data_IF_087358554478
#
_entry.id   IF_087358554478
#
_cell.length_a   1.000
_cell.length_b   1.000
_cell.length_c   1.000
_cell.angle_alpha   90.00
_cell.angle_beta   90.00
_cell.angle_gamma   90.00
#
_symmetry.space_group_name_H-M   'P 1'
#
loop_
_entity.id
_entity.type
_entity.pdbx_description
1 polymer ?
#
# COMPACT_ATOMS: atom_id res chain seq x y z
N UNK A 1 38.27 59.28 -52.15
CA UNK A 1 37.45 60.15 -51.61
C UNK A 1 36.99 60.29 -50.48
N UNK A 2 37.49 61.10 -49.55
CA UNK A 2 37.60 61.01 -47.74
C UNK A 2 37.09 62.30 -47.68
N UNK A 3 36.63 62.71 -46.33
CA UNK A 3 36.46 64.11 -45.14
C UNK A 3 35.01 63.60 -44.74
N UNK A 4 35.24 62.78 -43.42
CA UNK A 4 35.48 63.65 -42.40
C UNK A 4 34.19 64.61 -41.44
N UNK A 5 34.29 63.87 -40.57
CA UNK A 5 32.86 64.75 -39.01
C UNK A 5 32.30 66.30 -39.06
N UNK A 6 31.67 65.87 -38.24
CA UNK A 6 31.01 67.13 -37.10
C UNK A 6 29.90 67.74 -37.51
N UNK A 7 29.06 68.49 -37.51
CA UNK A 7 28.52 69.90 -36.78
C UNK A 7 26.95 69.48 -36.44
N UNK A 8 27.09 70.17 -34.87
CA UNK A 8 25.90 70.06 -33.96
C UNK A 8 24.69 70.80 -34.36
N UNK A 9 23.06 70.43 -34.15
CA UNK A 9 22.10 71.00 -34.50
C UNK A 9 21.65 71.12 -32.85
N UNK A 10 21.52 72.61 -33.08
CA UNK A 10 20.99 73.17 -31.96
C UNK A 10 19.70 73.08 -31.03
N UNK A 11 19.50 72.47 -30.02
CA UNK A 11 17.84 72.35 -28.94
C UNK A 11 17.67 73.65 -28.36
N UNK A 12 17.96 75.03 -28.81
CA UNK A 12 17.31 76.12 -28.52
C UNK A 12 15.76 76.01 -29.10
N UNK A 13 15.20 75.54 -30.13
CA UNK A 13 13.72 76.18 -30.69
C UNK A 13 12.86 75.66 -30.02
N UNK A 14 12.48 74.98 -28.67
CA UNK A 14 11.52 74.60 -28.13
C UNK A 14 11.52 75.14 -26.70
N UNK A 15 11.56 76.22 -26.19
CA UNK A 15 10.62 76.64 -25.05
C UNK A 15 9.78 77.93 -25.46
N UNK A 16 8.33 77.52 -25.40
CA UNK A 16 7.46 78.52 -24.72
C UNK A 16 6.70 78.18 -24.81
N UNK A 17 5.68 77.72 -23.92
CA UNK A 17 4.25 77.47 -23.32
C UNK A 17 3.36 76.99 -22.77
N UNK A 18 4.06 76.38 -21.64
CA UNK A 18 2.74 75.55 -20.75
C UNK A 18 4.45 75.75 -19.56
N UNK A 19 4.17 76.33 -18.39
CA UNK A 19 4.67 76.39 -17.26
C UNK A 19 3.67 76.04 -15.98
N UNK A 20 2.83 74.83 -16.16
CA UNK A 20 2.84 73.93 -14.99
C UNK A 20 4.24 73.84 -13.79
N UNK A 21 3.66 74.38 -12.88
CA UNK A 21 4.62 74.19 -11.72
C UNK A 21 4.46 72.44 -11.09
N UNK A 22 4.80 71.67 -12.04
CA UNK A 22 4.98 70.91 -11.11
C UNK A 22 5.58 70.54 -10.00
N UNK A 23 5.12 70.39 -8.83
CA UNK A 23 5.08 70.56 -7.76
C UNK A 23 6.40 69.68 -7.30
N UNK A 24 7.12 70.15 -6.19
CA UNK A 24 8.43 69.22 -6.25
C UNK A 24 8.22 67.71 -5.84
N UNK A 25 7.25 67.67 -4.86
CA UNK A 25 6.66 66.82 -4.48
C UNK A 25 5.88 65.51 -5.67
N UNK A 26 4.94 66.21 -7.17
CA UNK A 26 4.83 65.33 -8.02
C UNK A 26 5.98 65.07 -8.51
N UNK A 27 6.71 65.87 -9.01
CA UNK A 27 8.09 65.20 -9.49
C UNK A 27 9.09 63.90 -8.59
N UNK A 28 8.78 63.82 -7.09
CA UNK A 28 9.27 63.18 -5.99
C UNK A 28 8.51 62.08 -6.17
N UNK A 29 6.92 62.41 -6.39
CA UNK A 29 6.31 60.80 -6.57
C UNK A 29 6.11 60.38 -7.59
N UNK A 30 6.62 60.20 -8.91
CA UNK A 30 6.28 60.37 -10.50
C UNK A 30 8.17 59.39 -10.23
N UNK A 31 9.00 59.89 -9.16
CA UNK A 31 10.41 59.43 -9.61
C UNK A 31 10.86 58.02 -8.60
N UNK A 32 9.59 58.22 -7.63
CA UNK A 32 9.60 57.09 -6.47
C UNK A 32 8.41 56.26 -7.14
N UNK A 33 7.72 56.64 -7.76
CA UNK A 33 6.83 55.37 -8.71
C UNK A 33 7.47 54.44 -9.68
N UNK A 34 8.36 54.95 -10.49
CA UNK A 34 9.42 54.87 -11.39
C UNK A 34 10.76 53.77 -11.26
N UNK A 35 10.79 54.05 -10.09
CA UNK A 35 12.11 53.83 -9.13
C UNK A 35 10.93 52.19 -8.28
N UNK A 36 10.33 52.44 -8.13
CA UNK A 36 9.63 51.40 -7.69
C UNK A 36 9.67 49.97 -8.23
N UNK A 37 8.96 50.87 -9.71
CA UNK A 37 8.25 49.94 -10.93
C UNK A 37 9.29 49.04 -11.10
N UNK A 38 11.30 50.37 -11.53
CA UNK A 38 12.17 49.33 -12.24
C UNK A 38 12.41 48.60 -11.15
N UNK A 39 12.60 48.52 -9.53
CA UNK A 39 12.77 47.44 -8.91
C UNK A 39 11.62 46.67 -8.87
N UNK A 40 10.78 46.52 -8.82
CA UNK A 40 10.20 45.20 -9.44
C UNK A 40 10.28 44.63 -10.31
N UNK A 41 10.24 45.33 -11.63
CA UNK A 41 10.43 44.60 -12.84
C UNK A 41 11.94 43.90 -12.80
N UNK A 42 12.99 44.28 -11.92
CA UNK A 42 14.16 44.16 -11.98
C UNK A 42 14.34 43.17 -10.43
N UNK A 43 13.25 42.63 -10.02
CA UNK A 43 13.86 41.54 -9.00
C UNK A 43 12.12 40.44 -9.66
N UNK A 44 11.31 40.91 -10.40
CA UNK A 44 10.69 39.52 -11.20
C UNK A 44 11.49 39.09 -12.38
N UNK A 45 12.22 40.43 -13.11
CA UNK A 45 13.73 39.55 -14.01
C UNK A 45 14.52 38.90 -13.02
N UNK A 46 14.96 38.86 -12.48
CA UNK A 46 16.05 37.97 -11.47
C UNK A 46 14.90 37.01 -10.95
N UNK A 47 13.76 36.53 -10.57
CA UNK A 47 13.08 35.52 -10.15
C UNK A 47 12.96 34.46 -10.80
N UNK A 48 12.99 35.54 -12.51
CA UNK A 48 12.59 34.33 -13.51
C UNK A 48 14.23 33.99 -13.48
N UNK A 49 15.17 34.37 -13.72
CA UNK A 49 16.47 34.09 -13.72
C UNK A 49 16.70 32.52 -12.96
N UNK A 50 16.59 33.15 -11.71
CA UNK A 50 16.82 31.95 -10.58
C UNK A 50 15.83 30.73 -10.72
N UNK A 51 14.81 30.82 -11.37
CA UNK A 51 13.75 29.65 -11.75
C UNK A 51 14.44 29.01 -12.60
N UNK A 52 14.80 29.54 -13.71
CA UNK A 52 15.18 28.86 -15.11
C UNK A 52 16.17 27.82 -14.79
N UNK A 53 16.94 28.40 -13.45
CA UNK A 53 18.46 27.78 -13.27
C UNK A 53 17.99 26.76 -12.09
N UNK A 54 17.19 26.56 -11.39
CA UNK A 54 16.46 25.97 -10.47
C UNK A 54 15.87 24.41 -10.94
N UNK A 55 15.10 24.58 -12.23
CA UNK A 55 13.75 23.93 -12.94
C UNK A 55 14.79 23.12 -13.78
N UNK A 56 15.37 22.01 -13.96
CA UNK A 56 16.52 21.35 -14.83
C UNK A 56 15.36 20.65 -16.02
N UNK A 57 14.19 20.58 -16.09
CA UNK A 57 13.25 20.02 -16.71
C UNK A 57 11.88 20.43 -17.19
N UNK A 58 11.67 22.03 -17.16
CA UNK A 58 11.05 22.63 -17.93
C UNK A 58 10.57 22.62 -19.45
N UNK A 59 9.19 22.23 -20.12
CA UNK A 59 8.98 22.86 -21.49
C UNK A 59 8.92 24.29 -21.49
N UNK A 60 9.18 25.06 -22.28
CA UNK A 60 9.05 25.96 -22.33
C UNK A 60 8.10 26.29 -23.74
N UNK A 61 6.59 26.53 -23.16
CA UNK A 61 5.46 26.27 -24.58
C UNK A 61 5.99 27.27 -25.63
N UNK A 62 6.30 28.28 -25.11
CA UNK A 62 5.60 29.54 -26.10
C UNK A 62 7.18 30.45 -26.20
N UNK A 63 7.72 30.05 -27.31
CA UNK A 63 8.76 30.41 -27.71
C UNK A 63 8.66 31.69 -28.71
N UNK A 64 7.53 32.16 -29.14
CA UNK A 64 6.76 32.64 -30.40
C UNK A 64 6.82 33.86 -30.35
N UNK A 65 7.11 34.32 -29.12
CA UNK A 65 6.56 36.08 -29.37
C UNK A 65 7.20 36.73 -28.31
N UNK A 66 8.59 37.43 -28.52
CA UNK A 66 9.28 38.06 -27.68
C UNK A 66 8.54 39.32 -26.72
N UNK A 67 7.36 39.36 -26.93
CA UNK A 67 6.95 40.56 -26.38
C UNK A 67 5.51 39.63 -25.15
N UNK A 68 5.47 38.62 -25.09
CA UNK A 68 5.03 37.61 -24.08
C UNK A 68 5.68 36.94 -23.39
N UNK A 69 4.94 36.93 -22.10
CA UNK A 69 5.85 36.56 -20.93
C UNK A 69 6.00 34.57 -21.32
N UNK A 70 7.25 33.91 -20.81
CA UNK A 70 7.51 32.88 -20.79
C UNK A 70 6.36 31.76 -20.55
N UNK A 71 5.39 30.80 -21.08
CA UNK A 71 4.70 29.97 -20.74
C UNK A 71 5.51 28.65 -19.97
N UNK A 72 5.92 28.27 -19.29
CA UNK A 72 6.37 27.02 -18.53
C UNK A 72 5.54 26.15 -18.33
N UNK A 73 5.99 25.36 -18.02
CA UNK A 73 5.24 23.71 -17.66
C UNK A 73 6.36 22.98 -16.99
N UNK A 74 6.17 22.28 -15.96
CA UNK A 74 6.35 21.32 -15.60
C UNK A 74 5.79 20.45 -15.13
N UNK A 75 5.85 19.29 -15.48
CA UNK A 75 4.30 17.97 -15.46
C UNK A 75 3.41 18.52 -15.59
N UNK A 76 2.50 18.40 -15.05
CA UNK A 76 0.88 19.30 -14.89
C UNK A 76 1.10 20.52 -14.79
N UNK A 77 2.22 21.16 -13.71
CA UNK A 77 1.86 22.59 -13.55
C UNK A 77 2.14 23.19 -14.42
N UNK A 78 1.51 24.47 -14.82
CA UNK A 78 1.87 25.65 -15.66
C UNK A 78 1.70 27.00 -15.75
N UNK A 79 1.19 27.10 -14.21
CA UNK A 79 1.81 28.28 -13.26
C UNK A 79 2.88 28.74 -12.21
N UNK A 80 3.75 29.31 -12.55
CA UNK A 80 4.75 30.37 -12.17
C UNK A 80 5.01 30.06 -11.18
N UNK A 81 4.47 30.34 -10.12
CA UNK A 81 4.14 30.28 -8.90
C UNK A 81 3.82 29.01 -8.08
N UNK A 82 3.18 27.96 -8.84
CA UNK A 82 3.12 26.69 -8.28
C UNK A 82 4.20 25.84 -8.20
N UNK A 83 4.82 25.89 -9.95
CA UNK A 83 5.94 25.43 -10.31
C UNK A 83 7.38 26.13 -8.96
N UNK A 84 7.34 26.84 -8.41
CA UNK A 84 8.11 27.60 -7.78
C UNK A 84 8.02 27.19 -6.43
N UNK A 85 6.47 26.70 -6.03
CA UNK A 85 6.20 26.42 -4.67
C UNK A 85 6.71 24.51 -4.57
N UNK A 86 6.36 24.13 -5.86
CA UNK A 86 6.79 22.48 -5.96
C UNK A 86 8.67 22.69 -5.42
N UNK A 87 9.30 23.34 -6.22
CA UNK A 87 10.71 23.25 -6.33
C UNK A 87 10.99 23.72 -4.58
N UNK A 88 10.41 24.53 -3.89
CA UNK A 88 11.14 25.14 -2.95
C UNK A 88 10.49 23.89 -1.76
N UNK A 89 9.74 23.01 -2.06
CA UNK A 89 9.63 21.19 -1.69
C UNK A 89 10.82 20.26 -1.86
N UNK A 90 11.36 20.61 -2.68
CA UNK A 90 12.63 19.94 -3.48
C UNK A 90 13.90 20.35 -2.34
N UNK A 91 14.11 21.93 -2.36
CA UNK A 91 14.89 22.17 -1.76
C UNK A 91 14.96 22.25 -0.44
N UNK A 92 13.93 21.54 0.69
CA UNK A 92 13.79 20.70 2.25
C UNK A 92 14.49 19.88 1.97
N UNK A 93 14.88 19.25 1.01
CA UNK A 93 15.16 18.01 0.72
C UNK A 93 16.63 17.47 0.44
N UNK A 94 16.79 16.78 1.06
CA UNK A 94 18.47 15.98 0.35
C UNK A 94 18.71 15.48 -1.10
N UNK A 95 19.59 15.28 -1.62
CA UNK A 95 20.03 15.53 -3.06
C UNK A 95 19.05 13.99 -3.43
N UNK A 96 19.32 13.10 -2.90
CA UNK A 96 18.47 11.76 -2.93
C UNK A 96 17.31 11.50 -3.29
N UNK A 97 16.94 12.37 -2.01
CA UNK A 97 15.14 12.28 -1.96
C UNK A 97 14.31 13.20 -2.95
N UNK A 98 15.14 14.38 -3.19
CA UNK A 98 14.37 15.55 -4.01
C UNK A 98 14.58 14.70 -5.38
N UNK A 99 15.37 13.84 -5.76
CA UNK A 99 15.49 12.70 -7.24
C UNK A 99 14.59 11.77 -7.05
N UNK A 100 14.36 11.72 -6.35
CA UNK A 100 12.94 10.57 -5.47
C UNK A 100 11.73 11.53 -6.06
N UNK A 101 11.57 12.78 -4.94
CA UNK A 101 10.64 13.31 -5.54
C UNK A 101 10.42 13.83 -6.75
N UNK A 102 11.11 14.04 -8.08
CA UNK A 102 11.25 14.28 -8.87
C UNK A 102 11.08 13.25 -9.92
N UNK A 103 10.82 11.82 -9.57
CA UNK A 103 10.67 10.65 -10.40
C UNK A 103 9.10 10.52 -10.36
N UNK A 104 8.35 11.31 -9.82
CA UNK A 104 6.84 11.45 -9.66
C UNK A 104 6.62 12.69 -10.44
N UNK A 105 5.08 12.74 -11.15
CA UNK A 105 5.32 13.56 -11.98
C UNK A 105 4.04 14.98 -11.36
N UNK A 106 5.02 16.10 -11.63
CA UNK A 106 3.66 17.36 -9.78
C UNK A 106 3.16 17.46 -10.77
N UNK A 107 1.97 18.01 -10.05
CA UNK A 107 0.51 18.15 -9.97
C UNK A 107 -0.22 18.96 -8.83
N UNK A 108 -0.90 19.42 -9.21
CA UNK A 108 -1.87 20.42 -8.42
C UNK A 108 -1.74 19.42 -6.87
N UNK A 109 -2.86 18.18 -7.27
CA UNK A 109 -3.21 17.42 -6.01
C UNK A 109 -1.52 17.12 -5.14
N UNK A 110 -0.64 16.87 -5.89
CA UNK A 110 0.64 16.63 -4.96
C UNK A 110 1.32 18.09 -4.82
N UNK A 111 1.16 19.25 -4.82
CA UNK A 111 1.63 20.41 -4.47
C UNK A 111 0.61 20.69 -2.73
N UNK A 112 -0.51 20.30 -3.50
CA UNK A 112 -1.61 20.44 -1.93
C UNK A 112 -1.40 19.67 -1.09
N UNK A 113 -0.56 18.26 -1.25
CA UNK A 113 -0.24 17.20 -0.07
C UNK A 113 0.75 17.69 0.23
N UNK A 114 2.29 18.43 -0.40
CA UNK A 114 3.36 19.42 -0.14
C UNK A 114 3.61 19.99 0.81
N UNK A 115 2.51 20.79 0.72
CA UNK A 115 2.50 21.98 0.97
C UNK A 115 1.68 21.79 2.82
N UNK A 116 0.58 20.70 2.72
CA UNK A 116 0.50 19.82 4.58
C UNK A 116 1.35 19.58 4.94
N UNK A 117 2.89 18.91 4.47
CA UNK A 117 3.70 18.41 4.96
C UNK A 117 4.96 19.49 5.90
N UNK A 118 5.32 19.60 7.34
CA UNK A 118 6.21 19.55 7.66
C UNK A 118 7.82 18.94 7.45
N UNK A 119 8.65 19.32 7.91
CA UNK A 119 10.15 18.44 6.98
C UNK A 119 10.07 17.53 7.34
N UNK A 120 10.11 16.86 9.04
CA UNK A 120 9.53 15.26 9.32
C UNK A 120 9.03 14.73 8.42
N UNK A 121 7.71 14.96 8.06
CA UNK A 121 6.64 14.36 7.61
C UNK A 121 7.09 13.99 6.07
N UNK A 122 7.32 15.30 4.83
CA UNK A 122 7.88 15.08 3.91
C UNK A 122 9.34 14.03 3.58
N UNK A 123 10.28 14.25 4.68
CA UNK A 123 11.49 13.24 4.31
C UNK A 123 10.43 12.22 4.59
N UNK A 124 9.94 11.36 5.83
CA UNK A 124 8.68 10.21 5.84
C UNK A 124 8.17 9.67 4.58
N UNK A 125 7.62 10.67 4.08
CA UNK A 125 6.78 10.37 3.23
C UNK A 125 7.47 9.99 1.74
N UNK A 126 8.89 11.10 1.53
CA UNK A 126 9.68 10.32 0.86
C UNK A 126 10.64 8.86 0.43
N UNK A 127 10.94 8.58 1.69
CA UNK A 127 11.42 7.50 2.29
C UNK A 127 10.19 6.41 1.99
N UNK A 128 8.56 6.53 2.30
CA UNK A 128 7.63 5.81 1.94
C UNK A 128 8.09 5.39 0.04
N UNK A 129 8.19 6.75 -0.59
CA UNK A 129 7.98 6.90 -1.91
C UNK A 129 8.95 6.34 -2.58
N UNK A 130 10.22 6.25 -1.84
CA UNK A 130 11.05 5.06 -2.25
C UNK A 130 11.61 4.35 -2.13
N UNK A 131 10.85 3.79 -1.04
CA UNK A 131 10.64 2.02 -0.76
C UNK A 131 9.95 0.68 -1.00
N UNK A 132 8.55 1.74 -1.13
CA UNK A 132 7.77 0.89 -2.19
C UNK A 132 6.96 1.07 -2.91
N UNK A 133 7.68 2.13 -3.63
CA UNK A 133 6.71 3.13 -5.14
C UNK A 133 7.79 2.66 -6.04
N UNK A 134 8.69 2.35 -5.66
CA UNK A 134 10.17 2.36 -6.81
C UNK A 134 9.62 1.81 -8.39
N UNK A 135 10.33 3.11 -9.26
CA UNK A 135 10.24 2.96 -10.62
C UNK A 135 11.16 2.07 -11.38
N UNK A 136 11.82 1.69 -11.19
CA UNK A 136 13.12 0.94 -11.54
C UNK A 136 12.73 -0.53 -11.83
N UNK A 137 11.95 -1.04 -11.31
CA UNK A 137 11.78 -2.45 -11.54
C UNK A 137 10.16 -3.25 -12.48
N UNK A 138 10.61 -4.80 -12.61
CA UNK A 138 8.92 -5.10 -13.37
C UNK A 138 7.71 -4.78 -13.14
N UNK A 139 7.81 -4.18 -11.88
CA UNK A 139 6.57 -3.01 -11.67
C UNK A 139 6.40 -2.45 -11.81
N UNK A 140 6.82 -1.07 -12.54
CA UNK A 140 7.53 0.10 -11.66
C UNK A 140 5.78 0.56 -12.61
N UNK A 141 5.29 0.26 -13.14
CA UNK A 141 4.13 1.00 -13.59
C UNK A 141 3.16 0.83 -12.71
N UNK A 142 2.91 -0.33 -11.98
CA UNK A 142 1.91 -0.27 -10.87
C UNK A 142 2.27 0.30 -9.78
N UNK A 143 3.38 0.67 -9.43
CA UNK A 143 3.94 1.48 -8.27
C UNK A 143 3.85 2.82 -8.40
N UNK A 144 3.80 3.08 -10.32
CA UNK A 144 3.56 4.74 -10.25
C UNK A 144 2.09 4.79 -10.10
N UNK A 145 1.27 4.06 -10.77
CA UNK A 145 -0.57 4.57 -10.48
C UNK A 145 -0.69 4.21 -9.13
N UNK A 146 -0.09 3.05 -8.46
CA UNK A 146 -0.43 3.17 -6.40
C UNK A 146 0.10 4.48 -5.80
N UNK A 147 1.28 4.87 -6.25
CA UNK A 147 1.94 5.93 -5.72
C UNK A 147 0.70 7.76 -6.76
N UNK A 148 0.62 7.34 -7.46
CA UNK A 148 -0.74 8.47 -7.74
C UNK A 148 -1.66 8.78 -7.33
N UNK A 149 -2.42 7.35 -6.75
CA UNK A 149 -3.59 7.31 -6.32
C UNK A 149 -3.48 7.59 -4.64
N UNK A 150 -2.13 6.91 -3.96
CA UNK A 150 -1.68 8.01 -2.95
C UNK A 150 -1.91 9.42 -2.75
N UNK A 151 -1.33 9.61 -3.48
CA UNK A 151 -1.05 11.61 -4.22
C UNK A 151 -2.46 12.02 -3.93
N UNK A 152 -3.48 11.12 -4.29
CA UNK A 152 -4.29 12.24 -4.65
C UNK A 152 -5.10 11.85 -3.83
N UNK A 153 -5.55 10.67 -2.63
CA UNK A 153 -6.07 10.76 -1.72
C UNK A 153 -5.75 11.34 -0.86
N UNK A 154 -4.53 11.73 -0.34
CA UNK A 154 -4.47 12.18 0.55
C UNK A 154 -3.97 13.58 0.90
N UNK A 155 -3.88 14.05 -0.57
CA UNK A 155 -3.91 15.84 -0.92
C UNK A 155 -5.68 15.99 -0.23
N UNK A 156 -6.82 15.17 -0.35
CA UNK A 156 -7.47 15.78 0.41
C UNK A 156 -7.60 15.44 2.10
N UNK A 157 -6.77 15.25 2.34
CA UNK A 157 -6.77 14.67 4.15
C UNK A 157 -6.57 16.30 4.61
N UNK A 158 -6.16 16.26 6.48
CA UNK A 158 -5.75 17.09 7.25
C UNK A 158 -4.48 17.09 7.46
N UNK A 159 -3.63 17.52 7.99
CA UNK A 159 -2.29 17.62 8.22
C UNK A 159 -1.76 16.48 9.10
N UNK A 160 -2.93 16.35 9.97
CA UNK A 160 -2.80 14.90 11.41
C UNK A 160 -2.80 13.75 10.27
N UNK A 161 -3.95 13.64 9.73
CA UNK A 161 -4.55 12.40 9.12
C UNK A 161 -3.09 12.08 8.16
N UNK A 162 -2.47 13.35 7.49
CA UNK A 162 -1.46 13.12 6.02
C UNK A 162 -0.13 12.78 7.20
N UNK A 163 0.14 12.69 8.44
CA UNK A 163 0.94 12.62 9.59
C UNK A 163 0.88 11.09 10.16
N UNK A 164 -0.21 10.69 10.44
CA UNK A 164 -0.48 9.52 10.41
C UNK A 164 -0.57 8.39 9.75
N UNK A 165 -1.16 8.56 8.26
CA UNK A 165 -1.09 8.10 7.40
C UNK A 165 0.34 7.60 6.90
N UNK A 166 1.31 8.65 6.63
CA UNK A 166 2.86 8.24 6.26
C UNK A 166 3.43 7.67 7.37
N UNK A 167 3.72 8.21 8.84
CA UNK A 167 4.33 7.06 9.72
C UNK A 167 3.72 5.83 9.64
N UNK A 168 2.45 5.42 9.43
CA UNK A 168 1.63 4.10 8.98
C UNK A 168 2.33 3.70 7.62
N UNK A 169 2.58 3.91 6.76
CA UNK A 169 2.54 3.54 5.52
C UNK A 169 4.59 3.33 6.11
N UNK A 170 5.78 4.29 6.22
CA UNK A 170 6.33 3.86 6.94
C UNK A 170 6.82 2.43 7.34
N UNK A 171 5.99 2.30 8.70
CA UNK A 171 5.85 1.66 9.30
C UNK A 171 6.04 0.12 8.68
N UNK A 172 4.64 0.30 7.61
CA UNK A 172 4.43 -0.91 6.83
C UNK A 172 5.54 -1.22 5.81
N UNK A 173 6.13 -0.38 5.42
CA UNK A 173 7.23 -0.38 4.59
C UNK A 173 8.86 -1.04 4.72
N UNK A 174 8.90 -0.75 6.00
CA UNK A 174 10.00 -1.27 7.00
C UNK A 174 9.33 -2.74 7.43
N UNK A 175 8.31 -3.50 7.37
CA UNK A 175 7.73 -4.66 7.87
C UNK A 175 7.93 -5.45 6.44
N UNK A 176 7.42 -4.76 5.10
CA UNK A 176 7.83 -5.40 3.67
C UNK A 176 8.78 -6.11 3.61
N UNK A 177 10.02 -4.71 4.10
CA UNK A 177 11.66 -5.55 3.03
C UNK A 177 11.86 -6.60 4.67
N UNK A 178 11.80 -6.23 5.69
CA UNK A 178 11.75 -7.39 6.46
C UNK A 178 11.39 -8.84 6.57
N UNK A 179 9.95 -8.88 5.80
CA UNK A 179 9.07 -9.78 5.65
C UNK A 179 10.03 -11.24 4.50
N UNK A 180 9.90 -12.25 4.98
CA UNK A 180 10.31 -13.23 3.65
C UNK A 180 9.29 -12.67 2.78
N UNK A 181 9.76 -13.20 1.23
CA UNK A 181 8.69 -13.31 0.50
C UNK A 181 7.82 -14.88 0.42
N UNK A 182 6.62 -14.57 0.73
CA UNK A 182 6.02 -15.96 0.92
C UNK A 182 5.23 -16.68 -0.23
N UNK A 183 5.89 -16.07 -1.51
CA UNK A 183 6.29 -17.02 -2.85
C UNK A 183 7.65 -17.54 -3.20
N UNK A 184 8.45 -17.66 -2.23
CA UNK A 184 9.52 -18.55 -2.26
C UNK A 184 9.81 -20.15 -2.50
N UNK A 185 8.83 -20.38 -1.60
CA UNK A 185 8.85 -21.86 -1.66
C UNK A 185 7.72 -22.49 -3.15
N UNK A 186 7.11 -21.46 -3.90
CA UNK A 186 6.93 -21.81 -5.15
C UNK A 186 8.07 -21.31 -6.14
N UNK A 187 8.77 -21.00 -6.03
CA UNK A 187 10.17 -20.07 -6.70
C UNK A 187 11.40 -20.99 -6.66
N UNK A 188 11.51 -21.88 -5.66
CA UNK A 188 12.75 -22.68 -4.87
C UNK A 188 12.09 -23.56 -5.65
N UNK A 189 13.29 -24.39 -6.53
CA UNK A 189 12.75 -25.62 -7.02
C UNK A 189 13.06 -26.38 -5.65
N UNK A 190 12.38 -27.70 -6.08
CA UNK A 190 11.98 -28.46 -4.76
C UNK A 190 13.41 -28.73 -3.84
N UNK A 191 14.14 -28.19 -3.60
CA UNK A 191 16.26 -28.53 -3.09
C UNK A 191 16.07 -28.50 -1.59
N UNK A 192 14.73 -27.78 -0.81
CA UNK A 192 14.65 -28.22 0.61
C UNK A 192 13.76 -28.89 1.28
N UNK A 193 13.24 -29.85 0.33
CA UNK A 193 12.47 -31.08 0.56
C UNK A 193 13.38 -31.83 -0.57
N UNK A 194 14.05 -33.22 0.24
CA UNK A 194 14.28 -33.84 -0.63
C UNK A 194 13.21 -34.82 -1.17
N UNK A 195 13.89 -34.90 -2.41
CA UNK A 195 12.22 -35.39 -3.13
C UNK A 195 10.78 -35.34 -3.21
N UNK A 196 10.48 -33.89 -4.06
CA UNK A 196 9.47 -33.86 -4.33
C UNK A 196 9.06 -34.16 -6.44
N UNK A 197 8.05 -35.31 -6.05
CA UNK A 197 8.02 -35.70 -7.09
C UNK A 197 7.21 -34.73 -7.89
N UNK A 198 5.81 -34.33 -7.35
CA UNK A 198 5.15 -33.62 -7.92
C UNK A 198 4.52 -32.64 -7.43
N UNK A 199 4.03 -31.47 -7.98
CA UNK A 199 3.53 -30.04 -7.85
C UNK A 199 2.16 -30.50 -8.70
N UNK A 200 1.44 -29.99 -7.82
CA UNK A 200 -0.31 -30.24 -8.48
C UNK A 200 -1.38 -28.64 -8.31
N UNK A 201 -1.76 -28.05 -8.76
CA UNK A 201 -2.57 -26.90 -8.46
C UNK A 201 -3.73 -27.43 -9.08
N UNK A 202 -4.97 -26.95 -7.78
CA UNK A 202 -6.40 -27.20 -8.06
C UNK A 202 -6.50 -26.61 -9.28
N UNK A 203 -7.80 -27.35 -9.46
CA UNK A 203 -8.78 -27.03 -10.96
C UNK A 203 -9.08 -25.20 -11.02
N UNK A 204 -9.18 -24.23 -9.67
CA UNK A 204 -9.08 -23.31 -9.81
C UNK A 204 -8.26 -22.37 -9.12
N UNK A 205 -6.86 -23.05 -9.39
CA UNK A 205 -5.37 -22.89 -9.05
C UNK A 205 -5.01 -22.63 -10.22
N UNK A 206 -3.89 -21.69 -10.85
CA UNK A 206 -3.08 -21.43 -12.05
C UNK A 206 -1.89 -20.66 -10.78
N UNK A 207 -0.67 -21.49 -11.78
CA UNK A 207 0.64 -21.00 -10.83
C UNK A 207 0.86 -19.37 -10.90
N UNK A 208 0.91 -18.72 -12.48
CA UNK A 208 0.96 -17.81 -12.38
C UNK A 208 0.49 -16.09 -11.79
N UNK A 209 -1.00 -16.61 -12.03
CA UNK A 209 -1.83 -15.68 -10.97
C UNK A 209 -1.62 -16.11 -9.75
N UNK A 210 -1.23 -17.04 -8.69
CA UNK A 210 -1.12 -17.24 -7.80
C UNK A 210 0.13 -16.32 -7.03
N UNK A 211 0.76 -17.05 -8.22
CA UNK A 211 2.70 -16.06 -7.93
C UNK A 211 2.51 -14.64 -7.88
N UNK A 212 1.69 -13.50 -8.54
CA UNK A 212 1.34 -13.15 -8.56
C UNK A 212 0.39 -12.29 -7.36
N UNK A 213 -0.56 -12.92 -6.97
CA UNK A 213 -1.48 -12.30 -5.27
C UNK A 213 -0.63 -12.92 -4.83
N UNK A 214 0.60 -13.58 -4.27
CA UNK A 214 1.37 -13.82 -3.07
C UNK A 214 2.21 -12.16 -3.36
N UNK A 215 3.04 -12.15 -4.20
CA UNK A 215 3.68 -10.59 -4.01
C UNK A 215 2.39 -9.41 -3.96
N UNK A 216 1.11 -9.78 -4.26
CA UNK A 216 0.77 -8.53 -3.91
C UNK A 216 0.12 -8.39 -2.86
N UNK A 217 -0.29 -9.34 -1.96
CA UNK A 217 -0.82 -9.39 -0.51
C UNK A 217 0.52 -9.51 0.56
N UNK A 218 1.69 -9.20 -0.29
CA UNK A 218 2.87 -8.96 0.77
C UNK A 218 2.75 -7.55 0.29
N UNK A 219 2.62 -6.71 -0.02
CA UNK A 219 2.31 -5.39 -0.32
C UNK A 219 1.69 -4.67 0.13
N UNK A 220 1.85 -4.43 1.79
CA UNK A 220 1.35 -3.96 2.50
C UNK A 220 0.34 -2.61 2.78
N UNK A 221 1.85 -1.98 2.17
CA UNK A 221 1.76 -0.41 1.81
C UNK A 221 0.82 -0.20 0.44
N UNK A 222 0.64 -0.90 -0.56
CA UNK A 222 -0.24 -1.03 -1.64
C UNK A 222 -1.72 -1.02 -1.19
N UNK A 223 -2.00 -2.32 -0.45
CA UNK A 223 -3.26 -2.57 -0.02
C UNK A 223 -3.32 -1.71 1.14
N UNK A 224 -2.92 -1.13 1.68
CA UNK A 224 -3.02 0.43 2.79
C UNK A 224 -3.30 1.70 2.38
N UNK A 225 -2.97 1.94 1.24
CA UNK A 225 -3.56 2.99 0.04
C UNK A 225 -4.81 2.51 -0.40
N UNK A 226 -5.07 0.99 -1.27
CA UNK A 226 -6.55 0.58 -1.42
C UNK A 226 -7.61 0.85 -0.33
N UNK A 227 -7.08 0.60 1.02
CA UNK A 227 -7.61 0.95 2.28
C UNK A 227 -7.94 2.16 2.43
N UNK A 228 -7.16 3.18 2.47
CA UNK A 228 -7.45 4.98 2.44
C UNK A 228 -8.60 5.35 0.97
N UNK A 229 -8.23 5.09 -0.44
CA UNK A 229 -8.93 4.89 -1.67
C UNK A 229 -10.54 4.73 -1.23
N UNK A 230 -10.64 3.45 -0.36
CA UNK A 230 -11.76 2.89 -0.15
C UNK A 230 -13.00 3.92 0.43
N UNK A 231 -12.03 5.06 0.95
CA UNK A 231 -13.12 5.63 2.15
C UNK A 231 -14.09 4.92 2.97
N UNK A 232 -13.72 3.60 3.26
CA UNK A 232 -14.84 3.08 3.85
C UNK A 232 -15.53 3.25 5.69
N UNK A 233 -14.31 3.96 5.88
CA UNK A 233 -13.88 4.06 7.92
C UNK A 233 -13.93 5.47 7.82
N UNK A 234 -14.81 6.45 9.00
CA UNK A 234 -14.63 7.54 9.77
C UNK A 234 -13.27 7.83 9.75
N UNK A 235 -12.33 8.97 9.60
CA UNK A 235 -11.51 9.53 10.34
C UNK A 235 -11.16 8.96 11.57
N UNK A 236 -11.94 9.00 12.33
CA UNK A 236 -11.68 8.26 13.54
C UNK A 236 -11.57 7.03 13.61
N UNK A 237 -11.84 5.89 12.91
CA UNK A 237 -11.62 4.48 12.66
C UNK A 237 -10.38 4.44 11.85
N UNK A 238 -10.14 5.20 11.49
CA UNK A 238 -8.81 5.06 10.31
C UNK A 238 -7.52 5.27 11.32
N UNK A 239 -7.48 6.71 12.33
CA UNK A 239 -7.00 6.66 13.33
C UNK A 239 -6.36 5.65 14.11
N UNK A 240 -7.44 4.86 14.38
CA UNK A 240 -7.50 3.96 15.42
C UNK A 240 -6.88 2.56 14.64
N UNK A 241 -7.29 2.32 13.48
CA UNK A 241 -6.52 1.40 12.24
C UNK A 241 -4.83 1.84 12.13
N UNK A 242 -4.88 2.93 12.14
CA UNK A 242 -3.42 2.93 11.90
C UNK A 242 -2.68 3.11 12.94
N UNK A 243 -2.70 3.24 14.43
CA UNK A 243 -2.48 3.43 15.61
C UNK A 243 -2.45 1.82 16.16
N UNK A 244 -3.00 0.70 15.54
CA UNK A 244 -2.61 -0.50 15.63
C UNK A 244 -1.79 -0.97 14.41
N UNK A 245 -2.01 -0.61 13.46
CA UNK A 245 -0.98 -0.99 12.48
C UNK A 245 0.49 -0.56 12.91
N UNK A 246 0.68 0.13 13.66
CA UNK A 246 2.05 0.82 14.11
C UNK A 246 2.97 -0.25 15.27
N UNK A 247 1.69 -0.44 15.81
CA UNK A 247 2.46 -1.62 16.59
C UNK A 247 2.24 -2.77 16.47
N UNK A 248 1.79 -3.38 14.90
CA UNK A 248 1.58 -4.88 14.97
C UNK A 248 3.02 -5.42 14.00
N UNK A 249 2.74 -6.63 14.20
CA UNK A 249 3.96 -7.19 12.96
C UNK A 249 3.52 -7.50 11.80
N UNK A 250 4.33 -8.05 10.97
CA UNK A 250 3.93 -8.22 9.44
C UNK A 250 2.63 -9.28 9.22
N UNK A 251 2.07 -9.98 9.90
CA UNK A 251 1.16 -10.75 9.77
C UNK A 251 0.10 -10.09 10.43
N UNK A 252 0.47 -9.22 12.01
CA UNK A 252 -0.90 -8.73 12.21
C UNK A 252 -1.42 -7.77 11.48
N UNK A 253 -0.38 -7.02 10.63
CA UNK A 253 -0.73 -5.99 10.01
C UNK A 253 -1.40 -6.04 8.46
N UNK A 254 -1.12 -7.43 7.36
CA UNK A 254 -1.70 -7.99 6.51
C UNK A 254 -3.33 -8.73 6.96
N UNK A 255 -3.33 -9.11 8.14
CA UNK A 255 -4.66 -9.23 8.03
C UNK A 255 -5.66 -8.45 8.94
N UNK A 256 -5.25 -7.36 9.73
CA UNK A 256 -5.85 -6.25 10.18
C UNK A 256 -6.27 -5.12 8.57
N UNK A 257 -5.55 -4.95 7.73
CA UNK A 257 -5.98 -4.76 6.16
C UNK A 257 -6.86 -5.30 5.63
N UNK A 258 -6.53 -6.57 5.32
CA UNK A 258 -7.36 -7.45 4.81
C UNK A 258 -8.70 -7.22 4.92
N UNK A 259 -8.74 -7.68 6.33
CA UNK A 259 -10.44 -7.46 7.04
C UNK A 259 -10.79 -6.36 6.70
N UNK A 260 -10.06 -5.30 7.51
CA UNK A 260 -10.37 -4.02 7.40
C UNK A 260 -11.40 -3.52 5.50
N UNK A 261 -10.43 -4.12 4.59
CA UNK A 261 -11.24 -3.85 3.01
C UNK A 261 -12.47 -4.76 2.77
N UNK A 262 -12.37 -5.70 3.22
CA UNK A 262 -13.37 -7.20 3.32
C UNK A 262 -14.35 -7.59 4.20
N UNK A 263 -14.47 -6.62 5.27
CA UNK A 263 -15.59 -6.41 6.41
C UNK A 263 -16.58 -6.09 5.62
N UNK A 264 -18.34 -6.49 6.02
CA UNK A 264 -19.46 -5.65 5.95
C UNK A 264 -19.81 -4.61 6.19
N UNK A 265 -20.21 -3.39 5.98
CA UNK A 265 -20.48 -2.35 6.41
C UNK A 265 -21.21 -2.17 7.77
N UNK A 266 -21.80 -3.12 7.88
CA UNK A 266 -22.71 -3.24 8.99
C UNK A 266 -22.04 -4.08 10.21
N UNK A 267 -20.76 -4.42 9.78
CA UNK A 267 -19.61 -5.51 10.87
C UNK A 267 -18.45 -4.44 11.04
N UNK A 268 -18.41 -2.95 10.26
CA UNK A 268 -17.39 -2.65 10.67
C UNK A 268 -16.77 -2.39 12.23
N UNK A 269 -17.99 -1.38 13.24
CA UNK A 269 -17.92 -1.62 14.40
C UNK A 269 -17.75 -2.42 15.33
N UNK A 270 -18.16 -3.97 15.07
CA UNK A 270 -17.15 -4.96 15.65
C UNK A 270 -15.71 -5.50 15.02
N UNK A 271 -15.77 -5.04 13.89
CA UNK A 271 -14.18 -5.07 13.46
C UNK A 271 -13.17 -4.47 14.45
N UNK A 272 -14.04 -2.83 14.62
CA UNK A 272 -12.88 -1.73 15.65
C UNK A 272 -12.80 -2.06 16.66
N UNK A 273 -14.23 -2.54 17.41
CA UNK A 273 -13.70 -3.06 18.59
C UNK A 273 -13.07 -4.59 19.27
N UNK A 274 -13.16 -5.70 17.39
CA UNK A 274 -12.18 -6.58 17.98
C UNK A 274 -10.61 -6.15 17.83
N UNK A 275 -10.35 -5.32 17.09
CA UNK A 275 -9.19 -4.46 16.56
C UNK A 275 -8.49 -3.92 18.20
N UNK A 276 -9.43 -2.92 18.96
CA UNK A 276 -8.53 -2.52 20.13
C UNK A 276 -8.94 -3.79 21.15
N UNK A 277 -9.63 -4.90 21.20
CA UNK A 277 -9.27 -5.82 22.44
C UNK A 277 -7.97 -6.84 21.73
N UNK A 278 -8.14 -6.97 20.95
CA UNK A 278 -6.59 -8.63 20.66
C UNK A 278 -5.18 -7.88 21.11
N UNK A 279 -4.89 -8.99 21.71
CA UNK A 279 -3.95 -8.92 22.59
C UNK A 279 -2.66 -8.81 21.38
N UNK A 280 -2.06 -7.85 21.30
CA UNK A 280 -0.79 -8.03 20.31
C UNK A 280 0.14 -8.89 20.46
N UNK A 281 0.92 -9.56 21.64
CA UNK A 281 1.45 -10.39 22.06
C UNK A 281 1.01 -11.90 22.37
N UNK A 282 -0.06 -12.09 21.60
CA UNK A 282 -0.60 -13.58 21.97
C UNK A 282 -0.36 -14.40 20.69
N UNK A 283 0.74 -15.73 20.83
CA UNK A 283 0.56 -16.24 20.28
C UNK A 283 -0.60 -17.17 18.90
N UNK A 284 -2.10 -16.59 20.07
CA UNK A 284 -3.17 -17.09 19.07
C UNK A 284 -3.79 -15.76 18.66
N UNK A 285 -2.94 -14.69 18.52
CA UNK A 285 -3.85 -13.30 17.74
C UNK A 285 -4.72 -13.79 16.50
N UNK A 286 -5.68 -13.19 16.50
CA UNK A 286 -6.83 -13.15 15.52
C UNK A 286 -6.64 -12.76 14.25
N UNK A 287 -5.69 -11.49 14.30
CA UNK A 287 -4.99 -10.85 12.89
C UNK A 287 -4.12 -11.59 12.22
N UNK A 288 -3.08 -11.94 12.99
CA UNK A 288 -2.03 -12.51 12.66
C UNK A 288 -2.73 -14.22 11.86
N UNK A 289 -3.70 -15.09 12.86
CA UNK A 289 -4.24 -16.34 11.98
C UNK A 289 -5.00 -15.55 10.76
N UNK A 290 -5.61 -14.63 10.75
CA UNK A 290 -6.37 -14.24 8.93
C UNK A 290 -5.75 -14.50 8.15
N UNK A 291 -4.58 -13.72 8.70
CA UNK A 291 -3.79 -13.63 7.67
C UNK A 291 -2.60 -14.70 6.66
N UNK A 292 -3.15 -16.38 7.23
CA UNK A 292 -2.74 -16.87 6.83
C UNK A 292 -3.87 -17.64 5.44
N UNK A 293 -4.66 -16.94 5.13
CA UNK A 293 -5.87 -16.79 4.12
C UNK A 293 -5.52 -16.18 2.73
N UNK A 294 -3.86 -15.63 3.00
CA UNK A 294 -3.56 -14.69 1.87
C UNK A 294 -2.28 -14.86 1.40
N UNK A 295 -1.74 -16.29 1.85
CA UNK A 295 -0.51 -17.37 2.18
C UNK A 295 -0.60 -18.25 1.27
N UNK A 296 0.29 -18.36 0.26
CA UNK A 296 0.07 -18.99 -0.70
C UNK A 296 0.87 -20.64 0.20
N UNK A 297 1.73 -20.39 0.79
CA UNK A 297 2.28 -21.45 1.61
C UNK A 297 1.56 -22.17 2.14
N UNK A 298 0.66 -21.63 3.52
CA UNK A 298 -0.38 -22.11 4.60
C UNK A 298 -1.18 -22.54 2.97
N UNK A 299 -1.76 -22.21 1.50
CA UNK A 299 -3.01 -23.35 1.15
C UNK A 299 -1.97 -24.47 0.42
N UNK A 300 -0.72 -24.60 0.51
CA UNK A 300 0.14 -25.65 0.20
C UNK A 300 0.28 -26.67 0.89
N UNK A 301 -0.85 -27.68 0.82
CA UNK A 301 -0.24 -28.71 1.27
C UNK A 301 0.45 -29.98 0.49
N UNK A 302 1.28 -30.88 1.60
CA UNK A 302 2.51 -31.63 0.80
C UNK A 302 1.53 -33.55 1.98
N UNK A 303 1.86 -34.66 0.69
CA UNK A 303 1.40 -35.50 0.78
C UNK A 303 2.66 -36.20 0.57
N UNK A 304 2.59 -37.38 1.27
CA UNK A 304 3.87 -38.91 1.33
C UNK A 304 3.37 -39.67 0.26
N UNK A 305 4.24 -39.72 -0.92
CA UNK A 305 3.51 -41.11 -1.52
C UNK A 305 3.77 -42.25 -1.34
N UNK A 306 3.24 -43.47 -1.59
CA UNK A 306 3.84 -45.00 -1.25
C UNK A 306 4.58 -45.44 -2.46
N UNK A 307 4.82 -44.81 -3.50
CA UNK A 307 5.87 -44.78 -4.82
C UNK A 307 7.15 -44.18 -4.38
N UNK A 308 7.20 -43.48 -3.41
CA UNK A 308 8.19 -42.95 -2.74
C UNK A 308 8.20 -41.17 -2.91
N UNK A 309 8.64 -40.46 -2.18
CA UNK A 309 9.02 -39.23 -2.01
C UNK A 309 7.51 -38.21 -1.81
N UNK A 310 7.40 -36.93 -2.09
CA UNK A 310 6.27 -35.44 -1.68
C UNK A 310 5.58 -35.28 -2.99
N UNK A 311 4.30 -35.47 -2.69
CA UNK A 311 3.28 -34.24 -3.39
C UNK A 311 2.90 -33.06 -3.24
N UNK A 312 3.23 -32.10 -3.92
CA UNK A 312 2.58 -31.05 -2.93
C UNK A 312 1.31 -30.59 -4.17
N UNK A 313 0.18 -30.42 -2.69
CA UNK A 313 -0.85 -29.88 -3.94
C UNK A 313 -1.11 -27.97 -3.08
N UNK A 314 -1.26 -27.42 -3.92
CA UNK A 314 -1.34 -25.86 -3.95
C UNK A 314 -2.82 -25.85 -4.11
N UNK A 315 -3.82 -25.29 -3.25
CA UNK A 315 -5.66 -24.62 -3.87
C UNK A 315 -5.38 -22.98 -4.07
N UNK A 316 -6.36 -22.73 -4.67
CA UNK A 316 -6.52 -21.09 -4.93
C UNK A 316 -6.90 -20.31 -3.36
N UNK A 317 -6.25 -19.05 -3.31
CA UNK A 317 -6.49 -18.98 -2.39
C UNK A 317 -7.74 -17.89 -2.30
N UNK A 318 -8.77 -17.95 -1.24
CA UNK A 318 -10.07 -17.40 -1.12
C UNK A 318 -10.54 -16.22 -1.65
N UNK A 319 -11.54 -15.82 -2.26
CA UNK A 319 -11.81 -14.91 -2.75
C UNK A 319 -12.46 -13.74 -2.06
N UNK A 320 -12.85 -12.90 -1.99
CA UNK A 320 -12.94 -11.45 -1.18
C UNK A 320 -14.73 -11.88 -0.61
N UNK A 321 -14.93 -12.36 -1.56
CA UNK A 321 -16.56 -13.16 -1.11
C UNK A 321 -16.57 -14.62 -0.33
N UNK A 322 -15.63 -15.02 0.10
CA UNK A 322 -14.86 -15.99 0.92
C UNK A 322 -14.84 -15.58 2.30
N UNK A 323 -13.10 -14.53 1.85
CA UNK A 323 -13.02 -13.71 3.28
C UNK A 323 -13.79 -13.17 3.93
N UNK A 324 -14.75 -12.43 3.20
CA UNK A 324 -15.63 -11.81 4.41
C UNK A 324 -17.16 -12.47 4.82
N UNK A 325 -17.14 -13.54 4.35
CA UNK A 325 -17.38 -14.67 4.94
C UNK A 325 -17.29 -15.38 6.14
N UNK A 326 -15.90 -15.84 5.81
CA UNK A 326 -15.17 -16.03 7.07
C UNK A 326 -14.67 -15.08 8.37
N UNK A 327 -15.02 -13.84 7.61
CA UNK A 327 -14.25 -12.73 8.90
C UNK A 327 -16.09 -12.81 9.48
N UNK A 328 -17.35 -12.98 9.04
CA UNK A 328 -18.21 -12.60 9.52
C UNK A 328 -18.78 -13.90 11.00
N UNK A 329 -18.03 -14.73 10.04
CA UNK A 329 -17.83 -15.93 11.65
C UNK A 329 -17.22 -15.67 12.52
N UNK A 330 -15.92 -14.85 12.16
CA UNK A 330 -15.03 -14.79 13.51
C UNK A 330 -15.86 -13.16 14.10
N UNK A 331 -16.20 -12.62 13.43
CA UNK A 331 -16.96 -10.93 14.24
C UNK A 331 -18.16 -11.76 14.77
N UNK A 332 -19.11 -12.75 14.48
CA UNK A 332 -19.84 -13.45 15.05
C UNK A 332 -19.68 -14.09 16.54
N UNK A 333 -18.47 -14.95 16.51
CA UNK A 333 -17.99 -15.48 17.94
C UNK A 333 -17.33 -14.42 18.63
N UNK A 334 -16.49 -13.38 18.39
CA UNK A 334 -16.43 -12.19 19.18
C UNK A 334 -17.77 -11.54 19.78
N UNK A 335 -18.73 -10.76 18.83
CA UNK A 335 -19.66 -10.43 19.54
C UNK A 335 -20.16 -11.44 20.62
N UNK A 336 -20.41 -12.70 20.76
CA UNK A 336 -21.06 -13.21 21.23
C UNK A 336 -20.28 -13.54 22.35
N UNK A 337 -19.39 -14.14 22.23
CA UNK A 337 -18.15 -14.34 23.77
C UNK A 337 -17.05 -13.72 23.65
N UNK A 338 -16.11 -12.64 23.10
CA UNK A 338 -15.45 -11.85 23.27
C UNK A 338 -14.10 -12.46 22.63
N UNK A 339 -13.09 -11.95 22.65
CA UNK A 339 -11.24 -11.87 22.03
C UNK A 339 -11.06 -13.40 22.96
N UNK A 340 -11.40 -13.78 24.01
CA UNK A 340 -10.43 -14.34 24.75
C UNK A 340 -10.85 -16.00 24.12
N UNK A 341 -12.33 -16.13 23.87
CA UNK A 341 -12.88 -17.03 23.33
C UNK A 341 -12.49 -17.51 21.86
N UNK A 342 -12.23 -16.50 20.76
CA UNK A 342 -11.76 -16.37 19.60
C UNK A 342 -10.38 -17.23 20.05
N UNK A 343 -9.50 -16.91 20.51
CA UNK A 343 -8.28 -17.07 20.62
C UNK A 343 -7.62 -18.58 21.42
N UNK A 344 -8.91 -18.67 21.71
CA UNK A 344 -8.68 -20.40 22.46
C UNK A 344 -9.19 -21.20 21.52
N UNK A 345 -10.35 -20.91 20.45
CA UNK A 345 -10.43 -21.99 19.32
C UNK A 345 -9.43 -21.95 18.42
N UNK A 346 -8.54 -20.23 17.92
CA UNK A 346 -7.43 -20.18 17.56
C UNK A 346 -6.50 -21.20 17.26
N UNK A 347 -6.33 -21.51 18.68
CA UNK A 347 -4.97 -22.32 19.32
C UNK A 347 -5.25 -23.57 19.03
N UNK A 348 -6.47 -24.16 18.90
CA UNK A 348 -6.53 -25.76 18.34
C UNK A 348 -6.54 -25.83 16.85
N UNK A 349 -6.58 -24.34 15.51
CA UNK A 349 -7.11 -24.59 14.73
C UNK A 349 -6.04 -23.62 14.10
N UNK A 350 -5.28 -22.86 14.43
CA UNK A 350 -4.12 -22.22 13.56
C UNK A 350 -3.16 -22.84 12.55
N UNK A 351 -3.02 -24.45 13.38
CA UNK A 351 -1.94 -24.84 12.67
C UNK A 351 -2.81 -25.94 11.49
N UNK A 352 -4.04 -25.71 11.14
CA UNK A 352 -4.41 -26.56 10.17
C UNK A 352 -5.13 -25.27 9.21
N UNK A 353 -4.74 -26.22 7.67
CA UNK A 353 -4.88 -25.81 6.23
C UNK A 353 -6.11 -24.46 6.34
N UNK A 354 -5.99 -23.28 5.81
CA UNK A 354 -6.81 -22.05 5.66
C UNK A 354 -8.10 -22.23 5.60
N UNK A 355 -7.74 -23.39 3.81
CA UNK A 355 -8.90 -23.98 3.88
C UNK A 355 -10.11 -24.56 3.99
N UNK A 356 -9.65 -24.84 5.37
CA UNK A 356 -10.85 -25.56 6.60
C UNK A 356 -11.27 -24.59 7.74
N UNK A 357 -10.20 -23.88 7.54
CA UNK A 357 -10.58 -22.98 8.81
C UNK A 357 -12.47 -22.49 9.01
N UNK A 358 -12.64 -21.61 7.55
CA UNK A 358 -14.26 -21.50 7.51
C UNK A 358 -14.99 -22.66 7.87
N UNK A 359 -15.06 -23.58 7.78
CA UNK A 359 -16.06 -25.13 8.23
C UNK A 359 -15.82 -25.14 9.41
N UNK A 360 -14.33 -25.25 9.95
CA UNK A 360 -14.43 -24.93 11.48
C UNK A 360 -15.47 -24.35 12.46
N UNK A 361 -15.16 -23.11 11.96
CA UNK A 361 -15.72 -21.20 12.66
C UNK A 361 -17.10 -21.49 12.33
N UNK A 362 -17.84 -22.11 10.91
CA UNK A 362 -18.97 -22.27 10.87
C UNK A 362 -19.39 -23.46 12.23
N UNK A 363 -19.00 -24.57 12.07
CA UNK A 363 -19.81 -25.46 12.95
C UNK A 363 -19.58 -25.42 14.08
N UNK A 364 -18.61 -25.09 14.85
CA UNK A 364 -18.40 -24.91 16.09
C UNK A 364 -19.63 -23.74 16.55
N UNK A 365 -19.52 -22.54 15.88
CA UNK A 365 -20.60 -21.30 16.24
C UNK A 365 -22.41 -21.77 15.76
N UNK A 366 -22.11 -22.22 14.92
CA UNK A 366 -23.75 -23.52 14.74
C UNK A 366 -24.03 -24.23 16.09
N UNK A 367 -23.04 -24.69 17.20
CA UNK A 367 -23.24 -25.70 18.13
C UNK A 367 -23.44 -24.63 18.88
N UNK A 368 -22.57 -23.67 19.44
CA UNK A 368 -22.80 -23.05 20.43
C UNK A 368 -24.20 -21.83 20.29
N UNK A 369 -24.45 -21.48 19.26
CA UNK A 369 -25.75 -21.08 19.19
C UNK A 369 -27.16 -21.81 19.29
N UNK A 370 -27.18 -23.02 19.13
CA UNK A 370 -27.53 -24.01 19.02
C UNK A 370 -27.43 -24.31 20.94
N UNK A 371 -26.91 -24.32 21.37
CA UNK A 371 -26.62 -25.10 22.73
C UNK A 371 -25.78 -24.22 23.56
N UNK A 372 -26.05 -23.07 23.65
CA UNK A 372 -25.21 -21.90 24.46
C UNK A 372 -24.70 -22.34 25.92
N UNK A 373 -25.40 -23.08 26.85
CA UNK A 373 -25.08 -23.07 28.28
C UNK A 373 -23.72 -24.28 28.29
N UNK A 374 -23.64 -25.24 27.29
CA UNK A 374 -22.65 -25.83 27.43
C UNK A 374 -20.90 -25.46 27.21
N UNK A 375 -21.17 -23.82 26.51
CA UNK A 375 -19.88 -23.67 25.72
C UNK A 375 -19.76 -22.41 27.10
N UNK A 376 -20.00 -22.30 28.60
CA UNK A 376 -19.82 -21.52 29.24
C UNK A 376 -18.92 -22.12 30.01
N UNK A 377 -18.52 -23.53 29.91
CA UNK A 377 -17.32 -24.16 30.82
C UNK A 377 -16.06 -24.12 30.23
N UNK A 378 -15.01 -23.74 30.87
CA UNK A 378 -13.59 -23.55 30.46
C UNK A 378 -12.72 -24.93 29.51
N UNK A 379 -13.35 -25.83 29.31
CA UNK A 379 -13.09 -26.97 28.70
C UNK A 379 -13.93 -27.32 27.37
N UNK A 380 -14.95 -26.26 27.64
CA UNK A 380 -15.96 -26.59 26.48
C UNK A 380 -15.32 -26.41 24.86
N UNK A 381 -14.19 -25.80 24.43
CA UNK A 381 -14.13 -25.76 23.50
C UNK A 381 -13.18 -27.00 22.77
N UNK A 382 -12.10 -27.42 23.97
CA UNK A 382 -11.19 -28.70 24.22
C UNK A 382 -12.12 -29.73 23.42
N UNK A 383 -13.30 -30.16 24.28
CA UNK A 383 -14.42 -30.96 24.03
C UNK A 383 -14.97 -31.16 22.67
N UNK A 384 -14.96 -30.12 22.39
CA UNK A 384 -15.60 -29.84 21.12
C UNK A 384 -14.50 -30.41 20.10
N UNK A 385 -13.55 -29.50 20.13
CA UNK A 385 -11.96 -29.87 19.39
C UNK A 385 -12.35 -31.32 19.07
N UNK A 386 -12.07 -31.85 20.46
CA UNK A 386 -11.49 -33.52 20.14
C UNK A 386 -12.15 -34.78 19.54
N UNK A 387 -13.78 -33.91 19.29
CA UNK A 387 -14.74 -34.96 19.09
C UNK A 387 -15.04 -34.61 17.59
N UNK A 388 -14.71 -33.34 17.11
CA UNK A 388 -15.00 -33.27 15.81
C UNK A 388 -14.23 -32.39 15.03
N UNK A 389 -12.93 -32.02 14.89
CA UNK A 389 -12.21 -31.33 14.51
C UNK A 389 -11.38 -33.03 13.90
N UNK A 390 -11.24 -34.01 14.05
CA UNK A 390 -10.39 -35.41 13.77
C UNK A 390 -11.74 -35.26 12.23
N UNK A 391 -12.95 -35.26 12.01
CA UNK A 391 -13.86 -35.65 11.38
C UNK A 391 -13.60 -34.80 10.21
N UNK A 392 -13.82 -33.35 10.24
CA UNK A 392 -13.82 -32.81 9.52
C UNK A 392 -12.33 -32.44 8.72
N UNK A 393 -11.04 -32.60 9.22
CA UNK A 393 -9.74 -33.51 8.77
C UNK A 393 -9.60 -34.18 8.09
N UNK A 394 -10.41 -35.05 8.72
CA UNK A 394 -10.65 -36.32 7.34
C UNK A 394 -11.42 -36.24 6.43
N UNK A 395 -12.36 -35.71 6.32
CA UNK A 395 -13.08 -35.06 5.33
C UNK A 395 -12.47 -34.08 3.99
N UNK A 396 -11.92 -32.99 4.48
CA UNK A 396 -10.67 -32.50 4.02
C UNK A 396 -9.88 -32.98 2.88
N UNK A 397 -8.76 -34.19 3.86
CA UNK A 397 -7.79 -34.81 3.26
C UNK A 397 -8.20 -35.70 2.00
N UNK A 398 -9.61 -36.20 2.39
CA UNK A 398 -10.33 -37.31 1.49
C UNK A 398 -10.10 -36.58 0.00
N UNK A 399 -10.69 -35.10 0.23
CA UNK A 399 -11.37 -34.29 -0.79
C UNK A 399 -9.82 -33.92 -1.33
N UNK A 400 -8.94 -33.47 -0.91
CA UNK A 400 -7.70 -33.42 -1.72
C UNK A 400 -6.64 -34.47 -2.50
N UNK A 401 -6.65 -35.84 -1.49
CA UNK A 401 -6.04 -36.55 -2.08
C UNK A 401 -7.10 -37.25 -3.77
N UNK A 402 -8.73 -36.76 -3.48
CA UNK A 402 -9.36 -37.24 -4.76
C UNK A 402 -8.93 -36.17 -5.90
N UNK A 403 -8.90 -35.00 -5.74
CA UNK A 403 -8.60 -34.04 -6.76
C UNK A 403 -7.29 -34.07 -6.85
N UNK A 404 -5.82 -34.95 -6.39
CA UNK A 404 -4.58 -34.70 -6.74
C UNK A 404 -4.81 -36.53 -7.58
N UNK A 405 -5.47 -37.03 -7.16
CA UNK A 405 -5.46 -38.30 -8.06
C UNK A 405 -6.29 -37.70 -9.50
N UNK A 406 -7.34 -37.31 -9.60
CA UNK A 406 -7.97 -36.60 -10.64
C UNK A 406 -6.88 -35.86 -11.41
N UNK A 407 -5.99 -34.84 -10.89
CA UNK A 407 -5.29 -34.03 -12.06
C UNK A 407 -4.38 -35.06 -12.45
N UNK A 408 -3.44 -35.50 -11.44
CA UNK A 408 -2.97 -36.94 -11.81
C UNK A 408 -3.20 -37.65 -12.73
N UNK A 409 -4.04 -38.60 -13.29
CA UNK A 409 -5.13 -39.19 -14.12
C UNK A 409 -5.31 -38.08 -15.65
N UNK A 410 -5.01 -36.82 -15.86
CA UNK A 410 -5.79 -36.16 -16.88
C UNK A 410 -4.55 -35.25 -16.77
N UNK A 411 -3.30 -35.34 -16.44
CA UNK A 411 -2.35 -34.92 -16.66
C UNK A 411 -1.75 -35.48 -18.55
N UNK A 412 -1.19 -34.54 -18.85
CA UNK A 412 -0.79 -34.95 -20.61
C UNK A 412 0.21 -36.33 -20.69
N UNK A 413 0.95 -36.53 -19.31
CA UNK A 413 1.07 -37.79 -19.48
C UNK A 413 0.29 -38.32 -18.04
N UNK A 414 -0.53 -39.53 -18.06
CA UNK A 414 -1.19 -39.87 -16.91
C UNK A 414 0.05 -40.33 -15.28
N UNK A 415 -0.23 -40.32 -14.23
CA UNK A 415 0.86 -40.36 -13.28
C UNK A 415 0.61 -41.48 -12.18
N UNK A 416 0.72 -42.40 -11.61
CA UNK A 416 0.76 -42.80 -10.65
C UNK A 416 1.38 -42.68 -9.59
N UNK A 417 0.12 -41.63 -8.55
CA UNK A 417 1.27 -41.33 -7.39
C UNK A 417 0.08 -41.82 -6.49
N UNK A 418 0.29 -43.04 -6.50
CA UNK A 418 0.44 -44.45 -5.12
C UNK A 418 -1.11 -43.71 -3.98
N UNK A 419 -0.94 -44.46 -2.71
CA UNK A 419 -1.80 -44.14 -1.87
C UNK A 419 -0.97 -42.61 -1.10
N UNK A 420 -1.76 -41.76 -0.42
CA UNK A 420 -0.88 -40.57 -0.39
C UNK A 420 -1.30 -40.24 1.41
N UNK A 421 -0.53 -39.88 2.19
CA UNK A 421 -0.93 -39.65 3.60
C UNK A 421 -0.35 -38.20 3.69
N UNK A 422 -1.35 -37.22 4.49
CA UNK A 422 -1.01 -35.73 4.56
C UNK A 422 0.26 -35.80 5.72
N UNK A 423 1.05 -34.87 5.33
CA UNK A 423 2.18 -34.19 5.95
C UNK A 423 1.61 -33.10 6.72
N UNK A 424 1.58 -33.19 7.79
CA UNK A 424 1.73 -32.29 8.68
C UNK A 424 2.56 -30.31 8.10
N UNK A 425 2.48 -29.28 7.55
CA UNK A 425 3.37 -28.47 6.92
C UNK A 425 4.55 -27.74 7.94
N UNK A 426 4.13 -28.09 9.39
CA UNK A 426 5.68 -27.80 10.79
C UNK A 426 6.57 -29.08 9.92
N UNK A 427 6.61 -30.35 9.67
CA UNK A 427 7.36 -31.59 9.39
C UNK A 427 7.99 -31.25 8.23
N UNK A 428 7.69 -30.19 7.32
CA UNK A 428 8.65 -30.46 5.95
C UNK A 428 9.62 -29.28 6.50
N UNK A 429 9.97 -28.27 7.11
CA UNK A 429 10.85 -27.61 7.45
C UNK A 429 11.94 -27.29 8.35
N UNK A 430 11.74 -28.91 9.43
CA UNK A 430 12.90 -28.96 10.07
C UNK A 430 13.37 -30.35 10.09
N UNK A 431 13.18 -31.45 8.56
CA UNK A 431 13.53 -32.85 8.57
C UNK A 431 14.52 -32.89 7.42
N UNK A 432 15.70 -32.16 7.78
CA UNK A 432 16.97 -31.72 7.18
C UNK A 432 18.41 -31.81 7.60
#
# INVERSE_FOLDING_TARGET
>A
MQIKTDQYLDLSAFTRKSSALISKNEVLSLDTALKNKAQTDIEDDLKLIQFATRAHKYAIINLSNPNEAPEYRYGNLTDVDDIEAFLKHQDRLSKDDSDTLRAYTPSKEYLTLLDKMNDETLNKFVDVLSRSFELGGAFSDKAKDKAQELISVMSKMSEDEIKSSVDTLLKLSEQEESAPISSAKLLLPAQSISHIEFHIYSKSADFHPLFMQGIENNKLTHKYVDLLSSNKYTQGDMQNINGHLQQSSFLQSKGIIDMAQTVKRNEQASFIAMLSNAQKQSDNNVFAYISQQLNIDEHTSAYESSQGGYVLYTDSLPSDSQRSRFYSELLHAYESRGTAWVENVIEHVKERPPQMQNTIWQAINKEVDAKPEIYNYADSIEVWMTSRLGSITHEFEQDQIKQINQSAYEADIPKNVGLLTWVKQTSLIFGG
#
